data_IF_437683804275
#
_entry.id   IF_437683804275
#
_cell.length_a   1.000
_cell.length_b   1.000
_cell.length_c   1.000
_cell.angle_alpha   90.00
_cell.angle_beta   90.00
_cell.angle_gamma   90.00
#
_symmetry.space_group_name_H-M   'P 1'
#
loop_
_entity.id
_entity.type
_entity.pdbx_description
1 polymer ?
#
# COMPACT_ATOMS: atom_id res chain seq x y z
N UNK A 1 -15.44 22.43 0.37
CA UNK A 1 -15.37 21.49 1.83
C UNK A 1 -13.94 20.67 1.71
N UNK A 2 -13.42 20.09 1.01
CA UNK A 2 -12.32 20.11 1.13
C UNK A 2 -11.04 20.97 0.58
N UNK A 3 -11.45 21.99 0.53
CA UNK A 3 -10.64 22.95 -0.24
C UNK A 3 -9.39 24.06 1.57
N UNK A 4 -10.81 23.92 2.18
CA UNK A 4 -10.51 24.41 3.75
C UNK A 4 -9.12 23.19 4.26
N UNK A 5 -10.10 22.09 4.73
CA UNK A 5 -9.16 20.85 5.25
C UNK A 5 -7.43 20.85 4.56
N UNK A 6 -7.69 20.90 2.71
CA UNK A 6 -6.80 20.58 1.87
C UNK A 6 -5.39 21.96 2.17
N UNK A 7 -5.88 23.50 2.57
CA UNK A 7 -5.11 24.63 3.04
C UNK A 7 -5.43 24.68 4.76
N UNK A 8 -5.77 23.97 5.44
CA UNK A 8 -5.64 24.30 6.95
C UNK A 8 -4.10 24.91 7.41
N UNK A 9 -3.13 24.33 6.66
CA UNK A 9 -2.60 25.93 6.80
C UNK A 9 -2.45 27.33 6.94
N UNK A 10 -3.09 27.45 5.75
CA UNK A 10 -3.47 28.96 5.45
C UNK A 10 -4.69 29.45 6.45
N UNK A 11 -5.71 28.98 6.86
CA UNK A 11 -6.34 29.38 7.81
C UNK A 11 -6.22 29.19 9.18
N UNK A 12 -6.74 29.98 10.34
CA UNK A 12 -6.94 30.26 11.81
C UNK A 12 -7.46 28.71 12.22
N UNK A 13 -6.96 28.60 13.29
CA UNK A 13 -7.21 27.81 14.27
C UNK A 13 -8.58 27.71 14.17
N UNK A 14 -9.17 28.69 14.86
CA UNK A 14 -10.28 29.12 15.20
C UNK A 14 -11.73 28.78 13.86
N UNK A 15 -11.18 28.92 12.61
CA UNK A 15 -11.97 28.88 11.36
C UNK A 15 -11.61 27.15 10.94
N UNK A 16 -10.47 26.59 11.24
CA UNK A 16 -10.48 24.75 10.98
C UNK A 16 -11.63 24.32 11.57
N UNK A 17 -11.72 24.86 13.11
CA UNK A 17 -12.53 23.66 14.23
C UNK A 17 -14.08 24.21 13.67
N UNK A 18 -14.41 25.57 13.55
CA UNK A 18 -16.11 25.40 13.11
C UNK A 18 -15.86 24.90 12.02
N UNK A 19 -14.59 24.66 10.98
CA UNK A 19 -15.41 23.67 9.44
C UNK A 19 -15.53 22.70 10.20
N UNK A 20 -14.67 21.97 10.72
CA UNK A 20 -14.57 20.47 11.60
C UNK A 20 -15.55 20.39 12.77
N UNK A 21 -16.49 21.25 12.87
CA UNK A 21 -17.29 21.19 14.15
C UNK A 21 -17.42 20.68 15.17
N UNK A 22 -15.88 21.37 15.85
CA UNK A 22 -15.33 20.69 17.12
C UNK A 22 -14.93 21.62 17.82
N UNK A 23 -14.90 21.03 19.29
CA UNK A 23 -15.30 22.29 20.53
C UNK A 23 -13.48 21.81 21.06
N UNK A 24 -12.68 23.05 20.92
CA UNK A 24 -11.70 23.11 21.40
C UNK A 24 -11.36 22.41 22.65
N UNK A 25 -12.17 23.02 23.25
CA UNK A 25 -11.87 22.05 25.24
C UNK A 25 -12.50 20.57 25.24
N UNK A 26 -13.43 20.49 24.48
CA UNK A 26 -14.51 19.21 24.82
C UNK A 26 -14.07 18.23 23.96
N UNK A 27 -13.89 18.73 22.87
CA UNK A 27 -12.92 17.94 21.91
C UNK A 27 -14.50 17.08 20.76
N UNK A 28 -14.68 15.81 20.13
CA UNK A 28 -15.73 15.26 19.66
C UNK A 28 -16.55 14.49 20.90
N UNK A 29 -17.61 14.41 20.67
CA UNK A 29 -18.84 13.71 21.78
C UNK A 29 -18.50 12.22 21.03
N UNK A 30 -18.87 11.22 21.96
CA UNK A 30 -18.93 10.04 21.14
C UNK A 30 -20.14 9.56 20.22
N UNK A 31 -21.54 10.63 20.32
CA UNK A 31 -22.42 10.62 19.69
C UNK A 31 -21.99 10.72 17.75
N UNK A 32 -21.41 11.38 17.77
CA UNK A 32 -20.92 12.30 16.36
C UNK A 32 -19.71 10.82 15.93
N UNK A 33 -19.19 9.87 16.68
CA UNK A 33 -18.02 9.31 16.37
C UNK A 33 -18.82 7.98 15.10
N UNK A 34 -19.98 8.02 15.02
CA UNK A 34 -20.42 6.82 14.25
C UNK A 34 -20.32 7.59 12.82
N UNK A 35 -21.49 9.03 12.72
CA UNK A 35 -21.23 9.01 11.73
C UNK A 35 -20.43 9.82 11.03
N UNK A 36 -18.89 10.17 12.12
CA UNK A 36 -17.51 10.84 11.43
C UNK A 36 -17.36 9.13 10.43
N UNK A 37 -17.61 7.97 11.45
CA UNK A 37 -17.12 6.69 10.82
C UNK A 37 -17.65 6.61 9.41
N UNK A 38 -18.92 6.87 9.36
CA UNK A 38 -19.56 6.46 8.08
C UNK A 38 -18.79 7.53 6.91
N UNK A 39 -18.45 8.72 7.33
CA UNK A 39 -18.57 10.06 6.40
C UNK A 39 -16.74 9.50 5.92
N UNK A 40 -15.91 9.38 6.91
CA UNK A 40 -14.66 9.53 6.62
C UNK A 40 -13.45 8.17 6.33
N UNK A 41 -14.01 7.19 7.50
CA UNK A 41 -13.93 5.72 7.19
C UNK A 41 -13.11 5.36 8.14
N UNK A 42 -11.87 4.87 8.72
CA UNK A 42 -11.03 4.55 9.62
C UNK A 42 -9.95 4.95 8.98
N UNK A 43 -8.70 5.08 9.87
CA UNK A 43 -7.50 6.01 9.99
C UNK A 43 -6.68 4.68 10.03
N UNK A 44 -6.89 4.40 8.73
CA UNK A 44 -5.92 2.81 8.17
C UNK A 44 -5.40 3.09 6.42
N UNK A 45 -4.58 2.99 6.06
CA UNK A 45 -3.87 2.85 5.04
C UNK A 45 -4.36 1.55 3.95
N UNK A 46 -4.98 1.72 3.27
CA UNK A 46 -5.72 0.29 2.38
C UNK A 46 -4.63 -0.50 2.11
N UNK A 47 -4.98 -1.59 2.80
CA UNK A 47 -3.91 -2.52 1.98
C UNK A 47 -4.43 -3.31 0.73
N UNK A 48 -3.35 -3.72 -0.28
CA UNK A 48 -4.11 -4.31 -1.22
C UNK A 48 -4.52 -5.71 -0.47
N UNK A 49 -5.42 -6.13 -1.07
CA UNK A 49 -5.67 -7.90 -0.47
C UNK A 49 -4.47 -8.89 -1.01
N UNK A 50 -3.99 -9.14 -0.37
CA UNK A 50 -3.41 -9.82 -0.21
C UNK A 50 -3.38 -11.51 -1.06
N UNK A 51 -3.26 -11.65 -2.40
CA UNK A 51 -3.58 -12.09 -3.46
C UNK A 51 -3.45 -13.91 -2.20
N UNK A 52 -4.62 -14.68 -2.37
CA UNK A 52 -4.63 -15.97 -1.89
C UNK A 52 -3.32 -16.58 -2.01
N UNK A 53 -2.26 -17.67 -1.60
CA UNK A 53 -1.45 -18.23 -2.28
C UNK A 53 -1.82 -19.05 -3.67
N UNK A 54 -3.53 -19.54 -3.15
CA UNK A 54 -3.73 -20.40 -4.25
C UNK A 54 -4.11 -19.55 -5.28
N UNK A 55 -4.36 -18.45 -5.25
CA UNK A 55 -4.60 -17.14 -6.48
C UNK A 55 -3.10 -17.14 -6.93
N UNK A 56 -2.65 -17.16 -6.40
CA UNK A 56 -0.79 -17.12 -6.49
C UNK A 56 -0.47 -18.01 -7.77
N UNK A 57 -0.47 -19.20 -6.88
CA UNK A 57 -0.57 -20.54 -7.51
C UNK A 57 -1.28 -21.09 -9.16
N UNK A 58 -2.52 -20.38 -9.21
CA UNK A 58 -3.32 -20.59 -10.06
C UNK A 58 -3.07 -19.09 -11.40
N UNK A 59 -2.72 -17.91 -10.88
CA UNK A 59 -1.69 -17.16 -11.91
C UNK A 59 -0.33 -17.85 -12.52
N UNK A 60 0.15 -18.77 -11.84
CA UNK A 60 1.69 -19.39 -12.45
C UNK A 60 0.97 -20.30 -13.51
N UNK A 61 0.12 -20.69 -13.69
CA UNK A 61 -0.57 -22.09 -14.58
C UNK A 61 -1.06 -20.74 -15.73
N UNK A 62 -1.69 -19.76 -15.48
CA UNK A 62 -2.36 -18.98 -16.53
C UNK A 62 -1.77 -18.49 -17.92
N UNK A 63 -0.15 -18.47 -17.27
CA UNK A 63 0.77 -18.41 -18.70
C UNK A 63 0.81 -18.86 -19.77
N UNK A 64 0.54 -18.46 -20.75
CA UNK A 64 0.37 -19.08 -22.53
C UNK A 64 1.62 -20.04 -22.71
N UNK A 65 2.89 -20.13 -21.70
CA UNK A 65 3.73 -21.15 -22.59
C UNK A 65 3.12 -22.19 -21.37
N UNK A 66 3.13 -21.93 -20.32
CA UNK A 66 2.65 -23.20 -19.07
C UNK A 66 1.25 -23.23 -19.22
N UNK A 67 0.77 -23.31 -19.97
CA UNK A 67 -0.82 -23.83 -20.76
C UNK A 67 -0.38 -25.24 -21.93
N UNK A 68 0.67 -24.63 -22.86
CA UNK A 68 1.45 -25.11 -23.68
C UNK A 68 2.25 -26.68 -22.97
N UNK A 69 2.87 -26.45 -21.95
CA UNK A 69 3.67 -27.15 -21.15
C UNK A 69 1.90 -28.39 -20.70
N UNK A 70 1.50 -27.57 -20.25
CA UNK A 70 0.39 -28.63 -19.74
C UNK A 70 -0.26 -29.53 -20.57
N UNK A 71 -0.94 -28.71 -21.83
CA UNK A 71 -1.12 -29.64 -22.98
C UNK A 71 -0.41 -30.29 -23.37
N UNK A 72 0.62 -30.58 -23.49
CA UNK A 72 1.78 -31.16 -24.10
C UNK A 72 2.14 -32.66 -23.05
N UNK A 73 2.22 -32.37 -21.96
CA UNK A 73 2.10 -33.27 -20.80
C UNK A 73 0.90 -34.17 -21.11
N UNK A 74 -0.11 -33.53 -21.25
CA UNK A 74 -1.41 -33.84 -21.30
C UNK A 74 -1.78 -34.82 -22.38
N UNK A 75 -1.53 -34.92 -23.67
CA UNK A 75 -0.95 -35.53 -24.58
C UNK A 75 0.06 -36.50 -24.30
N UNK A 76 0.86 -36.43 -24.07
CA UNK A 76 2.00 -37.73 -23.93
C UNK A 76 1.36 -38.46 -22.85
N UNK A 77 0.71 -38.00 -21.67
CA UNK A 77 -0.39 -39.06 -20.77
C UNK A 77 -1.07 -39.59 -21.14
N UNK A 78 -2.48 -39.37 -22.20
CA UNK A 78 -2.92 -39.67 -23.20
C UNK A 78 -2.30 -40.46 -24.08
N UNK A 79 -1.60 -40.32 -24.95
CA UNK A 79 -0.52 -41.20 -25.55
C UNK A 79 -0.20 -42.53 -24.98
N UNK A 80 0.88 -42.01 -23.85
CA UNK A 80 0.53 -43.17 -22.77
C UNK A 80 -0.16 -44.24 -22.39
N UNK A 81 -1.26 -44.10 -21.85
CA UNK A 81 -2.59 -44.49 -21.32
C UNK A 81 -3.43 -45.67 -23.01
N UNK A 82 -2.97 -45.05 -24.16
CA UNK A 82 -3.52 -45.53 -25.29
C UNK A 82 -2.68 -46.49 -25.63
N UNK A 83 -1.55 -46.72 -25.42
CA UNK A 83 -0.16 -47.35 -25.65
C UNK A 83 -0.14 -48.78 -24.48
N UNK A 84 -1.03 -48.16 -23.67
CA UNK A 84 -1.17 -49.56 -22.68
C UNK A 84 -2.10 -50.42 -23.09
N UNK A 85 -3.13 -50.32 -23.80
CA UNK A 85 -3.72 -51.27 -24.43
C UNK A 85 -3.01 -52.28 -25.48
N UNK A 86 -1.74 -51.95 -26.27
CA UNK A 86 -1.26 -52.36 -27.38
C UNK A 86 0.09 -53.41 -27.15
N UNK A 87 0.89 -52.84 -25.98
CA UNK A 87 2.20 -52.99 -25.84
C UNK A 87 2.69 -53.27 -24.13
N UNK A 88 3.94 -53.86 -24.02
CA UNK A 88 4.26 -54.42 -22.30
C UNK A 88 4.84 -52.44 -22.00
N UNK A 89 4.33 -52.07 -20.85
CA UNK A 89 4.67 -51.03 -20.40
C UNK A 89 6.09 -50.80 -20.17
N UNK A 90 6.84 -50.13 -20.59
CA UNK A 90 7.92 -49.94 -19.73
C UNK A 90 7.78 -48.59 -18.57
N UNK A 91 8.35 -48.60 -17.23
CA UNK A 91 8.44 -47.74 -16.53
C UNK A 91 8.64 -46.43 -16.94
N UNK A 92 9.41 -45.91 -18.22
CA UNK A 92 10.46 -45.10 -18.68
C UNK A 92 9.08 -44.31 -19.67
N UNK A 93 8.05 -44.79 -19.89
CA UNK A 93 7.12 -43.96 -20.43
C UNK A 93 6.39 -42.87 -19.99
N UNK A 94 6.37 -42.86 -18.33
CA UNK A 94 5.73 -42.51 -17.78
C UNK A 94 6.59 -40.89 -16.99
N UNK A 95 7.88 -41.42 -17.52
CA UNK A 95 8.96 -40.24 -16.85
C UNK A 95 8.98 -38.75 -17.44
N UNK A 96 8.33 -39.20 -19.08
CA UNK A 96 8.41 -37.87 -19.76
C UNK A 96 7.31 -36.99 -19.21
N UNK A 97 5.89 -37.64 -19.11
CA UNK A 97 4.74 -36.43 -18.46
C UNK A 97 5.22 -36.08 -16.76
N UNK A 98 5.81 -37.30 -16.21
CA UNK A 98 6.21 -36.82 -14.77
C UNK A 98 7.07 -35.71 -15.00
N UNK A 99 8.07 -35.53 -15.98
CA UNK A 99 9.62 -34.48 -15.15
C UNK A 99 8.39 -33.45 -15.75
N UNK A 100 7.72 -33.16 -16.41
CA UNK A 100 7.17 -32.17 -17.43
C UNK A 100 5.95 -30.92 -15.89
N UNK A 101 5.76 -32.36 -15.29
CA UNK A 101 4.47 -31.87 -14.22
C UNK A 101 5.88 -31.09 -12.65
N UNK A 102 6.76 -32.00 -12.95
CA UNK A 102 7.46 -32.16 -11.72
C UNK A 102 7.97 -30.14 -12.39
N UNK A 103 8.40 -30.04 -13.39
CA UNK A 103 9.64 -28.59 -13.25
C UNK A 103 8.34 -27.50 -13.51
N UNK A 104 7.08 -27.76 -13.32
CA UNK A 104 5.87 -27.08 -13.31
C UNK A 104 5.85 -26.47 -12.10
N UNK A 105 5.55 -27.21 -11.15
CA UNK A 105 5.60 -27.58 -9.82
C UNK A 105 6.61 -26.95 -9.18
N UNK A 106 7.70 -26.90 -9.25
CA UNK A 106 9.06 -26.64 -8.77
C UNK A 106 9.16 -24.59 -9.38
N UNK A 107 8.52 -24.34 -10.88
CA UNK A 107 8.66 -23.41 -11.18
C UNK A 107 7.11 -22.66 -10.45
N UNK A 108 6.00 -23.03 -10.43
CA UNK A 108 5.12 -22.31 -9.38
C UNK A 108 5.73 -22.03 -8.22
N UNK A 109 6.33 -23.57 -7.53
CA UNK A 109 6.98 -23.00 -5.79
C UNK A 109 7.69 -21.56 -5.67
N UNK A 110 8.82 -21.49 -7.17
CA UNK A 110 9.60 -20.12 -6.83
C UNK A 110 9.23 -19.28 -6.97
N UNK A 111 7.82 -18.98 -8.23
CA UNK A 111 7.18 -17.68 -8.53
C UNK A 111 6.43 -17.19 -7.09
N UNK A 112 5.74 -18.26 -6.54
CA UNK A 112 4.93 -17.92 -5.66
C UNK A 112 6.12 -17.65 -3.81
N UNK A 113 7.20 -17.50 -4.18
CA UNK A 113 8.04 -17.77 -3.16
C UNK A 113 9.23 -15.93 -3.61
N UNK A 114 8.77 -15.75 -4.63
CA UNK A 114 9.05 -14.44 -4.95
C UNK A 114 8.27 -13.48 -4.76
N UNK A 115 7.07 -13.41 -4.94
CA UNK A 115 5.94 -12.88 -5.01
C UNK A 115 5.75 -12.39 -3.27
N UNK A 116 5.84 -13.44 -2.82
CA UNK A 116 5.00 -13.53 -1.41
C UNK A 116 6.81 -12.87 0.02
N UNK A 117 8.16 -12.82 -0.89
CA UNK A 117 8.92 -11.79 -0.57
C UNK A 117 9.24 -10.23 -0.72
N UNK A 118 7.97 -9.90 -1.81
CA UNK A 118 8.06 -8.69 -2.13
C UNK A 118 6.98 -7.81 -1.05
N UNK A 119 6.19 -8.78 -1.08
CA UNK A 119 4.54 -8.19 -0.20
C UNK A 119 5.05 -7.85 1.20
N UNK A 120 6.43 -8.62 1.88
CA UNK A 120 6.78 -8.71 3.39
C UNK A 120 8.04 -7.15 3.55
N UNK A 121 7.97 -6.44 2.25
CA UNK A 121 8.63 -5.00 2.41
C UNK A 121 7.52 -4.04 2.70
N UNK A 122 6.52 -4.45 1.75
CA UNK A 122 4.98 -3.09 1.69
C UNK A 122 5.03 -3.52 3.51
N UNK A 123 4.94 -5.00 3.74
CA UNK A 123 4.37 -4.60 5.10
C UNK A 123 5.12 -3.82 6.27
N UNK A 124 6.55 -4.13 6.67
CA UNK A 124 6.81 -3.33 7.20
C UNK A 124 7.05 -1.75 7.08
N UNK A 125 6.41 -1.52 6.26
CA UNK A 125 5.96 0.07 5.69
C UNK A 125 4.32 0.02 7.00
N UNK A 126 4.29 -0.75 7.04
CA UNK A 126 2.70 -0.92 7.90
C UNK A 126 3.24 -0.50 9.65
N UNK A 127 4.08 -1.48 10.24
CA UNK A 127 4.94 -1.18 11.31
C UNK A 127 5.36 -0.21 11.99
N UNK A 128 5.29 1.14 11.06
CA UNK A 128 5.71 2.19 11.20
C UNK A 128 4.52 3.39 11.75
N UNK A 129 3.37 2.77 11.61
CA UNK A 129 2.22 3.32 11.93
C UNK A 129 1.93 3.41 13.55
N UNK A 130 2.28 4.91 14.43
CA UNK A 130 2.03 4.81 15.96
C UNK A 130 0.66 3.38 16.24
N UNK A 131 0.28 3.01 17.15
CA UNK A 131 -0.60 1.72 17.69
C UNK A 131 -1.80 2.52 18.17
N UNK A 132 -1.32 3.81 19.02
CA UNK A 132 -2.22 4.64 20.11
C UNK A 132 -1.89 5.73 20.01
N UNK A 133 -3.15 6.72 19.81
CA UNK A 133 -3.28 8.11 20.13
C UNK A 133 -3.63 8.87 21.58
N UNK A 134 -3.40 10.11 21.60
CA UNK A 134 -4.42 10.10 23.18
C UNK A 134 -5.09 11.54 22.55
N UNK A 135 -6.36 11.12 22.72
CA UNK A 135 -7.46 12.21 22.46
C UNK A 135 -8.19 12.67 23.39
N UNK A 136 -8.93 14.26 22.87
CA UNK A 136 -9.64 14.50 23.75
C UNK A 136 -11.58 14.34 23.32
N UNK A 137 -12.22 13.88 23.97
CA UNK A 137 -13.66 13.28 23.88
C UNK A 137 -14.56 13.29 25.18
N UNK A 138 -15.82 14.10 24.47
CA UNK A 138 -16.82 14.27 25.38
C UNK A 138 -16.14 15.15 26.69
N UNK A 139 -14.89 16.14 26.74
CA UNK A 139 -14.22 16.75 28.23
C UNK A 139 -12.97 15.87 28.85
N UNK A 140 -13.05 14.71 28.00
CA UNK A 140 -11.89 13.29 29.05
C UNK A 140 -10.43 13.15 27.62
N UNK A 141 -9.76 13.11 28.53
CA UNK A 141 -8.44 12.61 27.62
C UNK A 141 -8.51 11.10 28.06
N UNK A 142 -8.46 10.66 26.42
CA UNK A 142 -8.46 9.20 26.55
C UNK A 142 -7.58 8.31 25.66
N UNK A 143 -7.01 6.94 26.00
CA UNK A 143 -6.04 6.71 25.19
C UNK A 143 -6.51 5.82 23.76
N UNK A 144 -6.89 5.86 22.50
CA UNK A 144 -7.41 5.39 21.69
C UNK A 144 -6.16 4.37 20.56
N UNK A 145 -6.96 2.84 20.04
CA UNK A 145 -5.92 3.01 18.91
C UNK A 145 -5.82 4.38 17.76
N UNK A 146 -4.61 4.27 17.23
CA UNK A 146 -4.99 4.50 16.07
C UNK A 146 -5.92 4.91 14.85
N UNK A 147 -6.59 2.92 14.66
CA UNK A 147 -7.34 3.11 14.02
C UNK A 147 -8.84 3.76 13.57
N UNK A 148 -9.19 4.17 15.36
CA UNK A 148 -10.33 4.74 15.52
C UNK A 148 -10.23 6.38 15.69
N UNK A 149 -9.13 6.83 14.93
CA UNK A 149 -9.17 8.29 14.84
C UNK A 149 -9.67 9.11 13.87
N UNK A 150 -10.52 9.52 14.11
CA UNK A 150 -11.23 10.69 13.14
C UNK A 150 -10.91 12.38 12.71
N UNK A 151 -11.25 12.47 11.45
CA UNK A 151 -11.15 13.76 11.26
C UNK A 151 -12.04 14.74 12.38
N UNK A 152 -11.47 15.66 12.76
CA UNK A 152 -11.69 16.50 13.83
C UNK A 152 -11.30 15.95 15.30
N UNK A 153 -10.87 14.88 15.59
CA UNK A 153 -10.72 14.12 16.68
C UNK A 153 -9.36 15.72 17.15
N UNK A 154 -9.16 15.39 18.59
CA UNK A 154 -7.97 16.67 19.40
C UNK A 154 -6.97 15.89 19.87
N UNK A 155 -5.79 15.64 19.03
CA UNK A 155 -5.10 14.77 19.62
C UNK A 155 -4.01 15.57 20.83
N UNK A 156 -3.02 15.02 21.71
CA UNK A 156 -1.78 15.26 22.19
C UNK A 156 -0.68 14.63 21.73
N UNK A 157 0.33 15.85 21.60
CA UNK A 157 1.18 15.05 21.44
C UNK A 157 2.54 15.61 21.92
N UNK A 158 3.60 14.38 22.75
CA UNK A 158 4.82 14.88 23.46
C UNK A 158 6.01 13.91 22.42
N UNK A 159 6.99 14.78 23.32
CA UNK A 159 8.35 13.69 22.61
C UNK A 159 8.25 12.61 22.87
N UNK A 160 8.71 11.76 21.87
CA UNK A 160 8.90 10.24 21.11
C UNK A 160 7.59 9.41 20.51
N UNK A 161 6.12 10.87 20.80
CA UNK A 161 5.14 10.14 20.05
C UNK A 161 5.52 10.52 18.67
N UNK A 162 4.95 9.83 17.80
CA UNK A 162 4.35 9.11 16.19
C UNK A 162 3.27 10.04 15.81
N UNK A 163 3.05 10.73 15.21
CA UNK A 163 1.89 11.76 14.69
C UNK A 163 0.75 10.66 13.93
N UNK A 164 -0.42 10.36 14.61
CA UNK A 164 -0.55 9.22 14.01
C UNK A 164 -1.28 9.83 13.24
N UNK A 165 -1.91 10.81 12.27
CA UNK A 165 -2.65 11.36 11.20
C UNK A 165 -2.24 13.19 10.65
N UNK A 166 -2.61 13.31 9.87
CA UNK A 166 -2.39 14.66 9.62
C UNK A 166 -3.13 15.70 10.46
N UNK A 167 -2.43 16.50 11.20
CA UNK A 167 -2.90 17.31 12.32
C UNK A 167 -2.76 18.86 12.04
N UNK A 168 -3.40 19.58 12.30
CA UNK A 168 -3.37 21.55 12.22
C UNK A 168 -3.31 21.68 13.76
N UNK A 169 -2.22 22.14 14.03
CA UNK A 169 -1.41 22.56 15.41
C UNK A 169 -2.35 23.29 15.97
N UNK A 170 -2.92 23.34 17.32
CA UNK A 170 -3.92 24.27 17.72
C UNK A 170 -3.42 24.77 18.77
N UNK A 171 -2.45 24.38 19.57
CA UNK A 171 -1.64 25.02 20.78
C UNK A 171 -0.40 24.38 20.73
N UNK A 172 0.97 25.04 21.10
CA UNK A 172 1.60 24.26 21.54
C UNK A 172 2.56 24.91 23.38
N UNK A 173 2.42 23.70 23.94
CA UNK A 173 2.43 24.31 25.60
C UNK A 173 4.26 24.49 25.88
N UNK A 174 4.91 24.35 25.23
CA UNK A 174 6.62 23.57 24.95
C UNK A 174 7.08 25.16 24.76
N UNK A 175 8.34 25.84 24.74
CA UNK A 175 8.90 26.67 24.32
C UNK A 175 9.01 26.72 22.38
N UNK A 176 9.36 25.35 22.24
CA UNK A 176 9.55 25.41 20.73
C UNK A 176 8.83 23.84 20.77
N UNK A 177 8.76 23.23 19.54
CA UNK A 177 7.86 21.81 19.08
C UNK A 177 9.01 21.47 18.15
N UNK A 178 9.30 20.98 18.01
CA UNK A 178 10.84 20.19 16.63
C UNK A 178 9.86 18.70 15.91
N UNK A 179 9.58 18.83 14.95
CA UNK A 179 9.06 17.21 14.72
C UNK A 179 10.80 16.89 13.59
N UNK A 180 10.56 15.78 13.47
CA UNK A 180 11.19 14.56 12.31
C UNK A 180 10.69 14.55 11.20
N UNK A 181 10.79 15.07 9.78
CA UNK A 181 10.25 14.42 8.61
C UNK A 181 11.09 13.70 7.84
N UNK A 182 11.74 13.32 8.32
CA UNK A 182 13.07 12.22 7.39
C UNK A 182 11.79 11.84 6.39
N UNK A 183 10.62 10.74 6.98
CA UNK A 183 9.94 10.10 6.36
C UNK A 183 9.63 10.51 5.15
N UNK A 184 8.90 11.36 5.09
CA UNK A 184 8.64 12.29 4.23
C UNK A 184 9.28 12.98 3.11
N UNK A 185 10.18 13.82 3.78
CA UNK A 185 11.77 14.51 3.19
C UNK A 185 12.47 14.31 2.86
N UNK A 186 12.90 12.79 3.35
CA UNK A 186 14.14 12.86 3.43
C UNK A 186 15.25 13.40 4.00
N UNK A 187 14.70 14.25 4.29
CA UNK A 187 15.71 15.09 5.34
C UNK A 187 15.82 14.86 6.96
N UNK A 188 17.03 14.60 7.47
CA UNK A 188 16.99 14.42 8.67
C UNK A 188 17.24 15.15 9.73
N UNK A 189 17.10 16.62 9.48
CA UNK A 189 16.93 17.49 10.61
C UNK A 189 15.23 17.96 10.92
N UNK A 190 15.94 18.11 12.12
CA UNK A 190 14.18 18.46 13.17
C UNK A 190 13.75 19.80 12.74
N UNK A 191 12.73 19.96 12.02
CA UNK A 191 11.89 21.38 11.71
C UNK A 191 11.04 21.68 13.05
N UNK A 192 11.31 23.43 12.91
CA UNK A 192 10.77 23.97 14.31
C UNK A 192 8.65 24.13 13.23
N UNK A 193 8.04 23.84 14.58
CA UNK A 193 6.48 24.40 14.16
C UNK A 193 6.06 25.09 15.02
N UNK A 194 4.89 25.86 13.98
CA UNK A 194 3.97 27.10 14.84
C UNK A 194 2.59 26.54 14.67
N UNK A 195 1.86 27.25 15.80
CA UNK A 195 0.70 27.39 15.39
C UNK A 195 -0.47 28.35 15.07
N UNK A 196 0.56 29.33 14.77
CA UNK A 196 -0.14 30.30 14.03
C UNK A 196 -0.35 29.83 12.26
N UNK A 197 -1.58 31.20 11.91
CA UNK A 197 -1.61 30.76 10.38
C UNK A 197 -0.89 31.11 9.21
N UNK A 198 -0.74 30.84 8.53
CA UNK A 198 0.70 30.79 7.25
C UNK A 198 0.23 31.90 6.54
N UNK A 199 0.62 32.80 5.76
CA UNK A 199 0.36 33.77 4.11
C UNK A 199 -0.30 33.12 3.80
N UNK A 200 -1.61 33.41 2.76
CA UNK A 200 -2.02 32.95 1.75
C UNK A 200 -1.22 32.75 0.38
N UNK A 201 0.12 33.52 0.34
CA UNK A 201 0.80 32.99 -0.63
C UNK A 201 1.44 31.60 -0.17
N UNK A 202 1.49 30.67 0.78
CA UNK A 202 1.73 29.31 0.71
C UNK A 202 0.32 28.27 0.27
N UNK A 203 -0.57 29.03 0.01
CA UNK A 203 -1.83 27.81 -0.29
C UNK A 203 -1.29 26.80 -1.08
N UNK A 204 -0.21 26.84 -2.16
CA UNK A 204 0.54 25.66 -3.13
C UNK A 204 1.78 25.65 -2.09
N UNK A 205 2.43 25.79 -1.08
CA UNK A 205 3.78 25.25 -0.83
C UNK A 205 3.98 23.60 -0.99
N UNK A 206 5.09 23.63 -1.01
CA UNK A 206 6.00 22.45 -0.83
C UNK A 206 5.34 21.85 0.81
N UNK A 207 5.25 20.08 1.06
CA UNK A 207 4.60 19.98 2.76
C UNK A 207 5.72 20.32 3.30
N UNK A 208 7.40 20.51 2.57
CA UNK A 208 7.78 21.21 3.75
C UNK A 208 8.14 22.58 4.60
N UNK A 209 7.10 23.46 3.51
CA UNK A 209 7.01 24.65 3.96
C UNK A 209 5.94 24.52 5.20
N UNK A 210 4.83 24.03 5.29
CA UNK A 210 3.85 23.63 5.79
C UNK A 210 4.26 23.00 7.38
N UNK A 211 4.73 24.34 8.33
CA UNK A 211 4.95 24.64 9.77
C UNK A 211 4.17 24.58 10.79
N UNK A 212 2.67 24.16 10.42
CA UNK A 212 1.94 24.66 11.20
C UNK A 212 0.96 23.01 11.41
N UNK A 213 1.35 22.32 10.04
CA UNK A 213 1.03 20.98 10.43
C UNK A 213 2.06 20.10 10.94
N UNK A 214 1.11 18.99 11.21
CA UNK A 214 2.09 17.38 11.70
C UNK A 214 1.26 16.89 10.46
N UNK A 215 1.88 15.39 10.08
CA UNK A 215 2.23 14.97 9.29
C UNK A 215 2.05 13.49 9.96
N UNK A 216 0.81 12.86 9.52
CA UNK A 216 1.13 11.22 10.04
C UNK A 216 2.80 10.69 9.87
N UNK A 217 3.15 9.48 10.67
CA UNK A 217 3.97 8.79 10.36
C UNK A 217 5.49 9.94 10.85
N UNK A 218 5.33 11.35 11.34
CA UNK A 218 6.68 12.28 11.82
C UNK A 218 6.52 12.08 13.30
N UNK A 219 8.12 12.06 14.07
CA UNK A 219 8.33 11.92 15.37
C UNK A 219 8.33 13.48 15.85
N UNK A 220 8.26 13.51 16.71
CA UNK A 220 7.99 14.51 17.68
C UNK A 220 9.13 14.64 18.56
N UNK A 221 10.08 15.61 18.52
CA UNK A 221 11.54 15.72 18.70
C UNK A 221 11.60 16.31 20.03
N UNK A 222 11.02 17.72 20.11
CA UNK A 222 10.84 18.57 21.40
C UNK A 222 9.78 19.00 21.33
N UNK A 223 9.07 19.33 22.71
CA UNK A 223 8.07 19.78 23.07
C UNK A 223 6.61 19.12 23.00
N UNK A 224 5.73 19.58 23.33
CA UNK A 224 4.43 18.98 23.82
C UNK A 224 3.23 20.07 22.79
N UNK A 225 2.53 19.68 22.12
CA UNK A 225 1.45 20.19 21.56
C UNK A 225 -0.15 19.55 21.99
N UNK A 226 -1.10 20.34 21.53
CA UNK A 226 -2.06 19.86 20.64
C UNK A 226 -2.91 20.10 19.31
N UNK A 227 -3.41 19.42 18.70
CA UNK A 227 -3.73 19.26 17.12
C UNK A 227 -5.11 18.83 16.82
N UNK A 228 -5.36 19.40 15.74
CA UNK A 228 -7.01 18.41 15.58
C UNK A 228 -6.80 17.88 14.15
N UNK A 229 -7.24 16.70 14.10
CA UNK A 229 -6.66 15.92 12.73
C UNK A 229 -7.82 16.74 11.81
N UNK A 230 -7.06 16.21 10.45
CA UNK A 230 -7.28 17.28 9.33
C UNK A 230 -7.64 16.05 8.44
N UNK A 231 -6.79 15.05 8.21
CA UNK A 231 -6.97 13.96 7.12
C UNK A 231 -6.38 12.41 7.84
N UNK A 232 -7.21 11.29 7.41
CA UNK A 232 -6.80 10.42 7.88
C UNK A 232 -6.31 9.03 7.09
N UNK A 233 -6.13 8.28 7.36
CA UNK A 233 -5.58 7.16 6.23
C UNK A 233 -5.74 7.34 4.92
N UNK A 234 -6.21 7.26 3.56
CA UNK A 234 -5.43 7.06 2.30
C UNK A 234 -5.63 9.02 1.96
N UNK A 235 -6.00 9.20 3.09
CA UNK A 235 -6.03 11.24 2.20
C UNK A 235 -5.34 11.62 3.25
N UNK A 236 -4.23 11.14 4.00
CA UNK A 236 -3.04 11.68 4.52
C UNK A 236 -1.71 11.79 3.93
N UNK A 237 -0.78 12.67 3.93
CA UNK A 237 0.29 12.87 2.95
C UNK A 237 1.05 11.29 2.53
N UNK A 238 1.14 10.58 3.40
CA UNK A 238 1.91 9.74 3.56
C UNK A 238 0.75 8.25 2.56
N UNK A 239 -0.52 8.45 2.92
CA UNK A 239 -1.67 7.85 1.84
C UNK A 239 -1.42 8.28 0.78
N UNK A 240 -0.96 9.63 0.26
CA UNK A 240 -1.26 9.84 -1.55
C UNK A 240 -0.16 9.34 -1.32
N UNK A 241 0.97 9.09 -1.14
CA UNK A 241 2.64 8.32 -1.30
C UNK A 241 2.06 7.05 -1.78
N UNK A 242 1.49 6.61 -0.63
CA UNK A 242 1.67 4.84 -0.80
C UNK A 242 0.27 4.67 -1.57
N UNK A 243 -1.03 5.18 -2.37
CA UNK A 243 -1.93 5.11 -3.32
C UNK A 243 -0.85 5.29 -4.73
N UNK A 244 -0.26 6.28 -4.90
CA UNK A 244 0.65 6.60 -5.87
C UNK A 244 1.97 5.36 -6.13
N UNK A 245 2.29 4.99 -4.84
CA UNK A 245 3.15 3.64 -4.91
C UNK A 245 2.20 2.00 -5.66
N UNK A 246 1.13 2.26 -5.15
CA UNK A 246 0.38 0.82 -5.08
C UNK A 246 -0.28 1.24 -6.81
N UNK A 247 -0.98 2.53 -7.27
CA UNK A 247 -1.20 2.46 -8.30
C UNK A 247 -0.02 2.56 -9.37
N UNK A 248 1.14 2.69 -8.99
CA UNK A 248 2.80 2.82 -9.81
C UNK A 248 2.88 0.62 -10.45
N UNK A 249 2.59 0.27 -9.38
CA UNK A 249 2.76 -1.08 -8.87
C UNK A 249 1.69 -2.31 -9.91
N UNK A 250 0.50 -1.89 -10.12
CA UNK A 250 -0.68 -2.33 -10.84
C UNK A 250 -0.91 -1.86 -12.14
N UNK A 251 -0.14 -0.51 -12.49
CA UNK A 251 0.04 -0.92 -13.56
C UNK A 251 1.55 -1.67 -13.95
N UNK A 252 1.48 -3.35 -14.41
CA UNK A 252 2.01 -3.71 -15.24
C UNK A 252 3.19 -3.07 -15.92
N UNK A 253 3.59 -2.45 -15.47
CA UNK A 253 5.07 -1.57 -16.24
C UNK A 253 6.19 -2.47 -16.11
N UNK A 254 5.84 -3.56 -17.49
CA UNK A 254 6.80 -4.91 -17.61
C UNK A 254 8.25 -3.91 -17.78
N UNK A 255 9.11 -4.10 -17.46
CA UNK A 255 10.65 -3.34 -17.53
C UNK A 255 10.65 -3.90 -19.14
N UNK A 256 11.52 -2.60 -19.62
CA UNK A 256 12.28 -3.08 -21.16
C UNK A 256 13.11 -4.34 -21.50
N UNK A 257 13.50 -4.98 -20.59
CA UNK A 257 14.21 -6.01 -20.46
C UNK A 257 12.82 -7.30 -20.75
N UNK A 258 11.55 -7.55 -19.96
CA UNK A 258 10.53 -8.20 -19.68
C UNK A 258 10.02 -8.04 -21.31
N UNK A 259 9.46 -6.84 -21.80
CA UNK A 259 9.12 -6.73 -23.18
C UNK A 259 9.86 -7.16 -24.74
N UNK A 260 11.04 -6.80 -24.29
CA UNK A 260 11.93 -7.63 -25.32
C UNK A 260 12.03 -8.81 -24.88
N UNK A 261 12.17 -9.72 -23.94
CA UNK A 261 12.10 -11.09 -24.13
C UNK A 261 10.79 -11.85 -24.40
N UNK A 262 9.34 -11.06 -24.36
CA UNK A 262 8.23 -11.53 -24.88
C UNK A 262 8.21 -11.45 -26.04
N UNK A 263 8.82 -10.53 -26.87
CA UNK A 263 8.59 -10.23 -28.30
C UNK A 263 9.74 -11.31 -28.89
N UNK A 264 10.59 -11.44 -28.26
CA UNK A 264 11.73 -12.94 -28.69
C UNK A 264 10.83 -14.00 -28.71
N UNK A 265 10.09 -14.64 -27.45
CA UNK A 265 9.56 -15.56 -27.45
C UNK A 265 8.47 -15.78 -28.35
N UNK A 266 7.71 -14.81 -28.27
CA UNK A 266 6.52 -14.73 -29.57
C UNK A 266 6.80 -14.91 -30.87
N UNK A 267 7.95 -14.42 -31.02
CA UNK A 267 8.84 -14.57 -32.23
C UNK A 267 9.15 -16.61 -32.54
N UNK A 268 9.68 -16.79 -31.66
CA UNK A 268 10.30 -17.73 -31.14
C UNK A 268 8.78 -18.64 -31.49
N UNK A 269 8.04 -18.64 -31.03
CA UNK A 269 6.66 -19.46 -30.95
C UNK A 269 6.49 -19.65 -32.34
N UNK A 270 6.18 -18.48 -32.90
CA UNK A 270 5.35 -18.12 -34.28
C UNK A 270 6.86 -19.25 -35.02
N UNK A 271 7.67 -19.31 -35.21
CA UNK A 271 8.51 -20.06 -36.08
C UNK A 271 8.81 -20.89 -35.60
N UNK A 272 8.56 -21.82 -34.92
CA UNK A 272 8.42 -23.33 -34.07
C UNK A 272 6.85 -23.87 -34.52
N UNK A 273 6.11 -23.01 -34.59
CA UNK A 273 4.71 -23.32 -34.91
C UNK A 273 5.02 -23.31 -36.67
N UNK A 274 5.21 -22.84 -37.22
CA UNK A 274 5.56 -23.33 -38.77
C UNK A 274 6.49 -23.93 -39.22
N UNK A 275 7.63 -24.31 -38.30
CA UNK A 275 8.34 -25.51 -38.63
C UNK A 275 7.35 -27.14 -38.06
N UNK A 276 6.69 -26.95 -37.41
CA UNK A 276 5.93 -28.39 -37.18
C UNK A 276 4.99 -28.49 -38.25
N UNK A 277 4.29 -27.62 -38.03
CA UNK A 277 3.18 -27.64 -39.79
C UNK A 277 4.19 -27.87 -40.81
N UNK A 278 5.25 -27.44 -41.58
CA UNK A 278 5.69 -27.82 -42.57
C UNK A 278 6.36 -28.95 -42.63
N UNK A 279 6.83 -29.83 -41.46
CA UNK A 279 7.13 -31.13 -41.03
C UNK A 279 6.37 -31.88 -41.32
N UNK A 280 4.75 -31.76 -40.68
CA UNK A 280 3.56 -32.64 -40.73
C UNK A 280 3.13 -32.48 -41.99
N UNK A 281 3.21 -31.69 -42.81
CA UNK A 281 2.53 -31.92 -44.28
C UNK A 281 3.60 -32.67 -45.17
N UNK A 282 4.86 -32.69 -44.69
CA UNK A 282 5.95 -33.46 -45.70
C UNK A 282 6.06 -34.42 -45.41
N UNK A 283 5.48 -35.24 -44.41
CA UNK A 283 5.27 -36.58 -43.06
C UNK A 283 4.09 -37.08 -43.97
#
# INVERSE_FOLDING_TARGET
>A
MEEVIKNAHTYDVEDVLKFLDVNKDNGLKNEELDDRRLKYGLNELEVEKKKSIFELILNQFDDLLVKILLLAAFISFVLTLLDMKHKKIEICDFIEPLVIVLILILNAAVGVWQECNAEKSLEALKELQPTKAKVLRDGKWEIIDSKYLYVGDIIELSVGNKTPADARIIKIYSTSLKVEQSMLTGESCSVDKYAEKMEDSYKNCEIQLKKNILFSSTAIVCGRCIAVVINIGMKTEIGHIQHAVIESNSEDTQTPLQIKSIYLVNNYQKSFFVICVTVWILI
#
